data_IF_391901781763
#
_entry.id   IF_391901781763
#
_cell.length_a   1.000
_cell.length_b   1.000
_cell.length_c   1.000
_cell.angle_alpha   90.00
_cell.angle_beta   90.00
_cell.angle_gamma   90.00
#
_symmetry.space_group_name_H-M   'P 1'
#
loop_
_entity.id
_entity.type
_entity.pdbx_description
1 polymer ?
#
# COMPACT_ATOMS: atom_id res chain seq x y z
N UNK A 1 -68.50 55.55 3.18
CA UNK A 1 -67.78 54.65 4.61
C UNK A 1 -67.35 53.39 3.97
N UNK A 2 -65.93 54.16 3.10
CA UNK A 2 -65.01 52.75 3.07
C UNK A 2 -63.73 53.15 2.81
N UNK A 3 -63.10 53.45 3.97
CA UNK A 3 -61.81 54.18 4.25
C UNK A 3 -60.96 53.44 5.59
N UNK A 4 -61.40 51.87 5.39
CA UNK A 4 -60.99 50.81 7.07
C UNK A 4 -60.33 50.14 5.99
N UNK A 5 -60.50 49.85 5.00
CA UNK A 5 -59.40 48.29 4.26
C UNK A 5 -58.12 48.30 4.17
N UNK A 6 -57.65 49.72 3.83
CA UNK A 6 -56.10 49.84 3.20
C UNK A 6 -55.36 50.05 4.41
N UNK A 7 -55.65 49.84 5.58
CA UNK A 7 -54.73 50.62 7.14
C UNK A 7 -54.42 49.00 7.34
N UNK A 8 -55.10 47.93 7.30
CA UNK A 8 -54.93 46.57 7.96
C UNK A 8 -54.19 45.75 6.98
N UNK A 9 -53.24 45.98 5.83
CA UNK A 9 -52.76 45.44 4.65
C UNK A 9 -51.78 46.12 4.57
N UNK A 10 -51.19 47.28 4.97
CA UNK A 10 -50.12 47.85 5.54
C UNK A 10 -49.17 47.31 6.46
N UNK A 11 -49.49 46.81 7.61
CA UNK A 11 -49.34 46.61 8.50
C UNK A 11 -48.72 44.89 8.71
N UNK A 12 -49.90 44.24 7.47
CA UNK A 12 -49.34 42.67 7.99
C UNK A 12 -48.22 42.40 6.50
N UNK A 13 -47.82 43.84 5.97
CA UNK A 13 -46.88 43.17 5.21
C UNK A 13 -45.44 43.34 5.20
N UNK A 14 -44.96 44.60 6.61
CA UNK A 14 -44.02 44.66 7.36
C UNK A 14 -43.56 43.55 8.25
N UNK A 15 -44.28 42.86 8.42
CA UNK A 15 -43.60 41.53 9.41
C UNK A 15 -43.27 40.60 8.60
N UNK A 16 -44.04 40.25 7.61
CA UNK A 16 -43.68 39.60 6.43
C UNK A 16 -42.14 39.05 5.80
N UNK A 17 -41.31 40.29 5.16
CA UNK A 17 -40.00 39.98 5.20
C UNK A 17 -39.27 39.49 6.67
N UNK A 18 -39.22 40.00 7.96
CA UNK A 18 -38.01 39.65 8.40
C UNK A 18 -38.43 38.02 8.65
N UNK A 19 -39.38 37.40 8.91
CA UNK A 19 -39.74 36.23 9.13
C UNK A 19 -39.51 35.44 8.18
N UNK A 20 -39.63 35.33 6.87
CA UNK A 20 -38.82 34.68 5.78
C UNK A 20 -37.82 34.38 5.87
N UNK A 21 -36.95 35.15 6.18
CA UNK A 21 -35.40 35.50 6.31
C UNK A 21 -35.18 34.88 7.37
N UNK A 22 -35.48 34.74 8.32
CA UNK A 22 -34.96 34.32 9.48
C UNK A 22 -35.50 32.67 9.36
N UNK A 23 -36.56 32.33 8.86
CA UNK A 23 -36.91 30.77 8.57
C UNK A 23 -36.01 30.10 7.12
N UNK A 24 -35.68 30.63 6.51
CA UNK A 24 -34.79 30.32 5.14
C UNK A 24 -33.10 30.24 5.95
N UNK A 25 -32.91 30.39 7.21
CA UNK A 25 -31.51 30.76 7.73
C UNK A 25 -31.55 29.32 8.11
N UNK A 26 -32.30 29.15 9.00
CA UNK A 26 -32.53 28.02 9.90
C UNK A 26 -32.59 26.41 9.43
N UNK A 27 -32.81 26.14 7.26
CA UNK A 27 -33.02 25.41 6.99
C UNK A 27 -31.71 25.31 6.36
N UNK A 28 -30.63 25.93 6.06
CA UNK A 28 -29.16 25.84 6.01
C UNK A 28 -28.65 24.30 6.10
N UNK A 29 -28.55 23.44 5.62
CA UNK A 29 -28.08 22.25 5.86
C UNK A 29 -26.89 22.04 6.54
N UNK A 30 -27.11 21.89 7.66
CA UNK A 30 -25.20 22.12 7.95
C UNK A 30 -24.64 21.03 7.73
N UNK A 31 -23.97 21.22 6.56
CA UNK A 31 -22.83 20.97 5.36
C UNK A 31 -21.61 20.38 6.67
N UNK A 32 -21.96 19.71 7.27
CA UNK A 32 -21.02 19.22 8.47
C UNK A 32 -20.03 18.65 6.72
N UNK A 33 -19.10 19.29 6.73
CA UNK A 33 -17.52 18.87 6.66
C UNK A 33 -17.12 18.00 7.50
N UNK A 34 -17.46 16.77 6.64
CA UNK A 34 -16.53 15.69 6.86
C UNK A 34 -15.42 16.11 7.50
N UNK A 35 -14.63 16.23 8.68
CA UNK A 35 -13.14 16.56 7.96
C UNK A 35 -12.86 14.75 7.78
N UNK A 36 -12.62 15.10 6.67
CA UNK A 36 -11.53 14.03 5.82
C UNK A 36 -10.44 14.08 7.05
N UNK A 37 -9.93 12.92 7.52
CA UNK A 37 -9.35 12.89 8.47
C UNK A 37 -8.07 12.35 7.26
N UNK A 38 -7.07 12.21 6.76
CA UNK A 38 -6.08 12.07 6.07
C UNK A 38 -5.29 10.55 6.67
N UNK A 39 -5.44 10.02 5.92
CA UNK A 39 -4.87 8.53 6.63
C UNK A 39 -3.58 8.59 7.14
N UNK A 40 -3.74 7.86 8.20
CA UNK A 40 -2.36 8.19 9.24
C UNK A 40 -1.34 7.66 8.38
N UNK A 41 -1.34 6.75 7.66
CA UNK A 41 -0.78 6.21 6.78
C UNK A 41 -0.79 6.50 5.29
N UNK A 42 0.14 7.03 4.75
CA UNK A 42 0.45 7.44 3.01
C UNK A 42 0.93 5.70 2.65
N UNK A 43 0.77 5.52 1.02
CA UNK A 43 1.36 4.70 0.26
C UNK A 43 2.86 5.16 0.25
N UNK A 44 3.45 4.14 0.52
CA UNK A 44 5.02 3.95 -0.06
C UNK A 44 4.94 3.29 -1.31
N UNK A 45 5.12 5.26 -2.40
CA UNK A 45 5.49 4.86 -3.72
C UNK A 45 7.10 4.88 -4.53
N UNK A 46 7.15 3.91 -4.96
CA UNK A 46 8.61 4.25 -5.47
C UNK A 46 8.67 4.45 -7.01
N UNK A 47 9.62 5.63 -7.65
CA UNK A 47 8.73 5.66 -8.64
C UNK A 47 10.41 6.04 -9.49
N UNK A 48 9.62 4.92 -10.89
CA UNK A 48 10.62 4.83 -11.90
C UNK A 48 10.23 5.56 -12.98
N UNK A 49 11.04 5.87 -14.11
CA UNK A 49 11.08 6.38 -15.23
C UNK A 49 10.19 5.85 -15.94
N UNK A 50 9.50 4.34 -16.06
CA UNK A 50 8.92 3.94 -16.60
C UNK A 50 7.55 3.26 -15.90
N UNK A 51 7.35 3.47 -14.68
CA UNK A 51 6.85 2.99 -14.02
C UNK A 51 6.84 3.33 -12.60
N UNK A 52 5.89 2.97 -11.17
CA UNK A 52 6.18 2.69 -9.95
C UNK A 52 5.76 1.01 -9.39
N UNK A 53 6.23 1.22 -8.25
CA UNK A 53 6.01 0.22 -7.16
C UNK A 53 5.06 0.92 -6.21
N UNK A 54 4.03 0.36 -5.72
CA UNK A 54 2.92 0.71 -4.67
C UNK A 54 3.74 -0.25 -3.33
N UNK A 55 4.22 -0.24 -2.86
CA UNK A 55 4.99 -1.16 -1.23
C UNK A 55 3.63 -1.19 -0.68
N UNK A 56 2.64 -0.21 0.01
CA UNK A 56 1.77 -0.76 0.78
C UNK A 56 0.74 -1.60 0.08
N UNK A 57 0.25 -1.63 -1.01
CA UNK A 57 -0.48 -2.10 -1.35
C UNK A 57 -0.32 -3.21 -2.46
N UNK A 58 1.57 -3.29 -2.22
CA UNK A 58 1.87 -4.44 -3.05
C UNK A 58 1.46 -4.02 -4.63
N UNK A 59 1.91 -3.57 -5.35
CA UNK A 59 1.27 -3.63 -6.67
C UNK A 59 2.49 -3.11 -7.59
N UNK A 60 2.65 -3.09 -8.65
CA UNK A 60 3.65 -2.64 -9.68
C UNK A 60 2.76 -2.16 -10.89
N UNK A 61 3.24 -0.77 -11.27
CA UNK A 61 2.74 -0.51 -12.06
C UNK A 61 3.66 -0.15 -13.37
N UNK A 62 3.35 -0.53 -14.51
CA UNK A 62 4.13 -0.52 -16.12
C UNK A 62 3.00 1.08 -16.90
N UNK A 63 4.17 1.68 -17.64
CA UNK A 63 3.48 3.07 -18.29
C UNK A 63 4.29 2.70 -19.11
N UNK A 64 3.30 2.01 -21.00
CA UNK A 64 3.66 2.05 -21.65
C UNK A 64 2.78 2.90 -23.07
N UNK A 65 3.97 3.50 -23.54
CA UNK A 65 3.64 4.70 -25.10
C UNK A 65 3.68 4.22 -26.52
N UNK A 66 2.45 4.20 -27.00
CA UNK A 66 2.90 3.57 -28.72
C UNK A 66 2.52 4.65 -29.31
N UNK A 67 2.97 4.96 -30.67
CA UNK A 67 3.06 6.27 -31.10
C UNK A 67 1.71 6.00 -32.60
N UNK A 68 1.35 6.64 -32.71
CA UNK A 68 0.20 6.66 -34.04
C UNK A 68 1.19 6.28 -35.18
N UNK A 69 1.67 7.45 -35.70
CA UNK A 69 2.92 7.76 -36.92
C UNK A 69 3.28 6.32 -37.43
N UNK A 70 4.04 5.68 -36.00
CA UNK A 70 4.62 3.83 -36.40
C UNK A 70 3.30 2.78 -36.69
N UNK A 71 2.34 3.30 -35.61
CA UNK A 71 1.73 1.74 -35.51
C UNK A 71 0.33 2.11 -36.52
N UNK A 72 0.13 2.77 -37.27
CA UNK A 72 -1.04 3.28 -38.54
C UNK A 72 -2.42 3.50 -38.01
N UNK A 73 -2.74 3.15 -36.75
CA UNK A 73 -3.88 2.83 -35.89
C UNK A 73 -3.87 3.46 -34.79
N UNK A 74 -5.16 3.83 -33.82
CA UNK A 74 -5.11 4.05 -32.52
C UNK A 74 -5.06 2.85 -32.07
N UNK A 75 -5.98 1.34 -32.25
CA UNK A 75 -6.12 0.23 -31.36
C UNK A 75 -4.65 -0.30 -31.61
N UNK A 76 -3.84 -0.36 -33.09
CA UNK A 76 -2.32 -0.33 -32.69
C UNK A 76 -1.26 -0.36 -32.11
N UNK A 77 -1.51 1.23 -31.77
CA UNK A 77 -0.50 2.28 -31.14
C UNK A 77 -1.24 2.12 -29.48
N UNK A 78 -2.31 1.53 -29.12
CA UNK A 78 -2.87 0.71 -27.96
C UNK A 78 -2.19 -0.46 -27.47
N UNK A 79 -2.16 -1.21 -28.76
CA UNK A 79 -1.71 -2.70 -28.23
C UNK A 79 -0.07 -2.78 -28.00
N UNK A 80 0.80 -1.74 -28.48
CA UNK A 80 1.96 -1.20 -28.66
C UNK A 80 2.49 -0.87 -27.52
N UNK A 81 1.57 0.16 -26.82
CA UNK A 81 1.50 0.54 -25.54
C UNK A 81 1.31 -0.42 -24.66
N UNK A 82 0.24 -1.29 -25.08
CA UNK A 82 0.52 -2.34 -23.97
C UNK A 82 1.22 -3.51 -23.53
N UNK A 83 1.60 -4.02 -24.73
CA UNK A 83 3.03 -4.92 -24.93
C UNK A 83 4.01 -4.22 -24.29
N UNK A 84 4.27 -2.66 -24.37
CA UNK A 84 5.75 -2.07 -23.54
C UNK A 84 5.24 -2.35 -22.07
N UNK A 85 4.20 -1.64 -21.68
CA UNK A 85 3.56 -1.32 -20.23
C UNK A 85 4.11 -2.44 -19.64
N UNK A 86 3.76 -4.12 -20.17
CA UNK A 86 3.97 -5.36 -19.63
C UNK A 86 4.89 -5.55 -18.95
N UNK A 87 6.31 -4.81 -20.17
CA UNK A 87 7.64 -5.67 -20.38
C UNK A 87 8.42 -4.34 -19.19
N UNK A 88 7.44 -3.29 -19.01
CA UNK A 88 7.98 -2.37 -18.17
C UNK A 88 7.46 -3.35 -16.51
N UNK A 89 6.74 -3.83 -16.27
CA UNK A 89 6.14 -4.60 -15.18
C UNK A 89 6.92 -5.56 -14.75
N UNK A 90 7.49 -6.20 -16.01
CA UNK A 90 8.71 -7.21 -15.50
C UNK A 90 10.03 -7.03 -15.12
N UNK A 91 10.25 -5.53 -16.05
CA UNK A 91 11.65 -4.85 -15.67
C UNK A 91 11.85 -4.92 -14.36
N UNK A 92 10.60 -3.88 -13.60
CA UNK A 92 10.43 -3.36 -12.47
C UNK A 92 10.36 -4.71 -11.60
N UNK A 93 9.75 -5.62 -11.53
CA UNK A 93 9.59 -6.60 -10.98
C UNK A 93 11.46 -7.24 -10.71
N UNK A 94 11.82 -7.06 -11.97
CA UNK A 94 13.47 -8.09 -11.83
C UNK A 94 14.02 -7.12 -10.81
N UNK A 95 14.10 -6.11 -10.85
CA UNK A 95 15.06 -5.11 -10.12
C UNK A 95 13.93 -5.38 -8.59
N UNK A 96 13.35 -5.96 -8.12
CA UNK A 96 12.78 -5.78 -6.64
C UNK A 96 13.82 -6.94 -6.04
N UNK A 97 14.36 -6.43 -4.58
CA UNK A 97 15.46 -6.98 -4.01
C UNK A 97 14.11 -8.02 -3.06
N UNK A 98 14.97 -8.91 -2.99
CA UNK A 98 13.84 -10.05 -1.93
C UNK A 98 14.54 -10.18 -0.63
N UNK A 99 16.12 -9.95 -0.45
CA UNK A 99 16.67 -9.98 0.50
C UNK A 99 17.60 -8.79 0.76
N UNK A 100 18.52 -9.26 1.52
CA UNK A 100 20.10 -7.87 1.84
C UNK A 100 20.80 -7.98 0.73
N UNK A 101 20.63 -9.08 -0.46
CA UNK A 101 22.20 -9.74 -1.11
C UNK A 101 21.34 -9.83 -2.65
N UNK A 102 19.96 -10.26 -2.73
CA UNK A 102 19.32 -10.79 -3.94
C UNK A 102 18.43 -10.42 -4.71
N UNK A 103 18.64 -9.70 -5.69
CA UNK A 103 17.09 -9.40 -6.62
C UNK A 103 16.49 -10.50 -6.72
N UNK A 104 15.00 -10.21 -7.41
CA UNK A 104 14.65 -10.94 -8.37
C UNK A 104 15.50 -11.47 -9.94
N UNK A 105 16.19 -10.30 -10.08
CA UNK A 105 17.28 -10.82 -11.24
C UNK A 105 18.08 -11.74 -11.02
N UNK A 106 18.78 -11.03 -9.69
CA UNK A 106 19.78 -12.24 -9.66
C UNK A 106 19.80 -13.95 -9.24
N UNK A 107 18.18 -14.07 -9.21
CA UNK A 107 17.87 -15.28 -8.40
C UNK A 107 17.56 -16.53 -9.64
N UNK A 108 18.07 -17.46 -8.89
CA UNK A 108 18.49 -18.98 -10.03
C UNK A 108 19.37 -18.71 -11.47
N UNK A 109 20.42 -17.48 -11.32
CA UNK A 109 20.88 -17.00 -12.50
C UNK A 109 20.54 -16.57 -13.50
N UNK A 110 19.09 -15.77 -13.50
CA UNK A 110 18.64 -14.91 -14.06
C UNK A 110 17.35 -15.64 -14.60
N UNK A 111 17.13 -17.51 -14.33
CA UNK A 111 15.75 -18.21 -14.84
C UNK A 111 14.71 -17.57 -14.84
N UNK A 112 14.26 -16.92 -13.08
CA UNK A 112 13.42 -16.41 -12.29
C UNK A 112 13.05 -15.57 -13.17
N UNK A 113 13.69 -14.62 -14.23
CA UNK A 113 13.77 -13.32 -14.59
C UNK A 113 12.28 -13.94 -16.21
N UNK A 114 13.04 -14.74 -16.64
CA UNK A 114 12.69 -16.06 -17.69
C UNK A 114 10.79 -16.03 -17.42
N UNK A 115 10.82 -16.91 -16.10
CA UNK A 115 9.55 -17.31 -15.64
C UNK A 115 8.72 -15.75 -15.19
N UNK A 116 9.11 -14.66 -14.75
CA UNK A 116 8.41 -13.82 -14.37
C UNK A 116 6.61 -13.58 -15.14
N UNK A 117 7.03 -13.74 -16.51
CA UNK A 117 5.67 -13.71 -17.49
C UNK A 117 4.69 -14.72 -17.12
N UNK A 118 5.31 -15.89 -16.36
CA UNK A 118 3.98 -16.68 -15.72
C UNK A 118 3.95 -16.47 -14.85
N UNK A 119 4.46 -15.98 -13.77
CA UNK A 119 4.09 -15.73 -12.26
C UNK A 119 3.59 -14.22 -12.12
N UNK A 120 3.47 -13.56 -13.28
CA UNK A 120 2.70 -12.42 -12.99
C UNK A 120 1.42 -12.33 -13.82
N UNK A 121 0.36 -11.84 -13.56
CA UNK A 121 -0.43 -11.87 -14.13
C UNK A 121 -0.63 -9.95 -14.13
N UNK A 122 -0.72 -9.27 -15.31
CA UNK A 122 -1.08 -8.13 -15.56
C UNK A 122 -2.45 -7.65 -15.76
N UNK A 123 -2.79 -6.51 -15.83
CA UNK A 123 -4.26 -6.20 -16.05
C UNK A 123 -4.58 -4.59 -16.87
N UNK A 124 -5.16 -3.90 -17.45
CA UNK A 124 -5.06 -2.52 -17.96
C UNK A 124 -5.96 -2.28 -16.44
N UNK A 125 -4.77 -0.92 -16.64
CA UNK A 125 -5.48 -0.24 -15.32
C UNK A 125 -6.40 1.17 -16.10
N UNK A 126 -5.41 2.31 -16.60
CA UNK A 126 -6.16 3.24 -17.59
C UNK A 126 -5.28 3.24 -18.97
N UNK A 127 -6.10 3.85 -19.97
CA UNK A 127 -5.57 3.93 -20.99
C UNK A 127 -5.99 5.68 -21.95
N UNK A 128 -5.18 6.63 -22.42
CA UNK A 128 -5.55 7.82 -22.77
C UNK A 128 -4.55 7.99 -24.68
N UNK A 129 -5.62 8.62 -25.34
CA UNK A 129 -4.93 9.09 -26.64
C UNK A 129 -4.27 10.48 -26.20
N UNK A 130 -3.37 10.99 -26.58
CA UNK A 130 -2.51 12.13 -26.31
C UNK A 130 -2.85 12.60 -28.39
N UNK A 131 -3.21 13.54 -28.23
CA UNK A 131 -3.55 14.24 -29.90
C UNK A 131 -2.72 15.56 -30.06
N UNK A 132 -2.89 16.44 -29.21
CA UNK A 132 -2.28 17.27 -28.64
C UNK A 132 -0.57 17.97 -28.73
N UNK A 133 -0.27 17.00 -29.55
CA UNK A 133 1.43 16.69 -29.50
C UNK A 133 2.55 16.66 -30.58
N UNK A 134 3.97 17.42 -30.87
CA UNK A 134 3.86 17.03 -32.44
C UNK A 134 4.13 15.73 -32.61
N UNK A 135 3.80 14.41 -32.04
CA UNK A 135 3.69 13.44 -32.08
C UNK A 135 2.57 12.27 -31.31
N UNK A 136 1.57 12.39 -31.78
CA UNK A 136 0.45 11.80 -31.24
C UNK A 136 0.76 10.23 -31.00
N UNK A 137 0.33 9.66 -29.35
CA UNK A 137 0.49 8.51 -28.80
C UNK A 137 -0.55 8.00 -28.27
N UNK A 138 -0.84 6.53 -28.28
CA UNK A 138 -1.38 6.16 -27.04
C UNK A 138 -0.99 5.62 -25.65
N UNK A 139 -1.08 6.24 -24.23
CA UNK A 139 -0.64 5.86 -22.99
C UNK A 139 -1.55 5.10 -22.23
N UNK A 140 -0.86 3.92 -22.03
CA UNK A 140 -1.36 2.87 -21.40
C UNK A 140 -0.62 2.55 -19.91
N UNK A 141 -1.37 2.27 -18.67
CA UNK A 141 -0.74 1.99 -17.58
C UNK A 141 -1.65 0.59 -17.24
N UNK A 142 -0.95 0.13 -17.15
CA UNK A 142 -1.00 -1.19 -16.67
C UNK A 142 -0.55 -1.20 -14.99
N UNK A 143 -0.97 -2.65 -14.75
CA UNK A 143 -1.06 -2.98 -13.43
C UNK A 143 -0.95 -4.66 -12.96
N UNK A 144 0.03 -4.26 -12.09
CA UNK A 144 0.67 -6.07 -11.26
C UNK A 144 0.48 -6.67 -10.12
N UNK A 145 -0.14 -7.78 -9.65
CA UNK A 145 0.04 -8.07 -7.90
C UNK A 145 1.10 -8.16 -7.50
N UNK A 146 2.05 -7.65 -6.38
CA UNK A 146 3.00 -8.65 -5.91
C UNK A 146 2.66 -9.70 -4.60
N UNK A 147 1.22 -9.15 -4.26
CA UNK A 147 0.64 -10.00 -2.86
C UNK A 147 -0.63 -10.44 -3.71
N UNK A 148 -1.36 -11.49 -2.32
CA UNK A 148 -2.79 -12.33 -2.86
C UNK A 148 -2.12 -13.36 -3.39
N UNK A 149 -3.15 -14.19 -3.83
CA UNK A 149 -3.22 -15.57 -3.58
C UNK A 149 -2.74 -16.41 -4.97
N UNK A 150 -2.87 -15.26 -6.34
CA UNK A 150 -2.54 -15.52 -7.40
C UNK A 150 -0.96 -14.50 -8.02
N UNK A 151 -0.58 -13.99 -6.97
CA UNK A 151 0.27 -12.78 -6.98
C UNK A 151 2.05 -13.26 -7.12
N UNK A 152 2.33 -12.29 -7.82
CA UNK A 152 3.81 -12.80 -7.84
C UNK A 152 4.81 -13.44 -6.20
N UNK A 153 4.23 -13.33 -5.43
CA UNK A 153 4.99 -13.66 -3.92
C UNK A 153 4.34 -15.51 -3.46
N UNK A 154 3.11 -15.30 -3.90
CA UNK A 154 2.09 -16.83 -3.78
C UNK A 154 2.95 -17.76 -5.05
N UNK A 155 3.34 -17.06 -5.90
CA UNK A 155 3.82 -18.42 -6.79
C UNK A 155 5.60 -18.39 -6.61
N UNK A 156 6.06 -17.59 -6.34
CA UNK A 156 7.55 -17.11 -6.22
C UNK A 156 7.76 -18.19 -4.90
N UNK A 157 7.24 -17.77 -3.94
CA UNK A 157 7.00 -18.79 -2.68
C UNK A 157 7.58 -20.24 -3.35
N UNK A 158 6.48 -20.88 -3.86
CA UNK A 158 6.07 -22.22 -4.47
C UNK A 158 7.90 -22.62 -5.52
N UNK A 159 7.91 -21.26 -5.84
CA UNK A 159 9.19 -22.18 -6.71
C UNK A 159 10.01 -22.13 -5.97
N UNK A 160 10.54 -20.93 -5.40
CA UNK A 160 12.02 -21.43 -4.44
C UNK A 160 11.88 -22.40 -2.96
N UNK A 161 10.95 -23.02 -3.08
CA UNK A 161 10.60 -24.14 -1.95
C UNK A 161 11.57 -25.36 -2.73
N UNK A 162 10.70 -25.17 -4.12
CA UNK A 162 11.14 -26.64 -5.28
C UNK A 162 12.55 -26.26 -5.77
N UNK A 163 12.89 -25.17 -5.66
CA UNK A 163 14.40 -25.14 -6.40
C UNK A 163 15.65 -24.79 -5.61
N UNK A 164 15.75 -24.13 -4.78
CA UNK A 164 16.96 -23.74 -3.71
C UNK A 164 16.70 -24.76 -1.96
N UNK A 165 17.72 -25.25 -1.66
CA UNK A 165 18.05 -25.77 -0.81
C UNK A 165 18.13 -24.89 0.25
N UNK A 166 18.51 -23.44 0.51
CA UNK A 166 18.48 -22.24 1.57
C UNK A 166 17.25 -22.02 1.73
N UNK A 167 15.92 -22.29 0.83
CA UNK A 167 14.39 -21.94 0.80
C UNK A 167 13.51 -22.30 0.96
N UNK A 168 13.74 -23.70 1.14
CA UNK A 168 13.02 -25.15 1.39
C UNK A 168 12.40 -24.89 2.94
N UNK A 169 12.91 -24.67 3.64
CA UNK A 169 12.67 -23.99 4.95
C UNK A 169 11.11 -22.88 4.95
N UNK A 170 11.30 -22.34 3.93
CA UNK A 170 10.28 -21.28 3.91
C UNK A 170 9.21 -21.96 4.19
N UNK A 171 8.06 -20.99 4.88
CA UNK A 171 6.26 -21.44 5.42
C UNK A 171 5.96 -21.86 4.51
N UNK A 172 4.84 -23.15 4.18
CA UNK A 172 4.49 -23.69 3.19
C UNK A 172 2.66 -22.79 3.39
N UNK A 173 2.48 -23.05 2.12
CA UNK A 173 0.98 -22.47 1.77
C UNK A 173 0.18 -24.02 2.81
N UNK A 174 -0.03 -23.69 3.87
CA UNK A 174 -1.73 -24.28 4.40
C UNK A 174 -2.67 -23.76 3.51
N UNK A 175 -3.74 -24.97 2.57
CA UNK A 175 -4.79 -24.28 1.76
C UNK A 175 -5.72 -23.29 1.94
N UNK A 176 -5.80 -23.30 3.72
CA UNK A 176 -6.82 -22.99 4.46
C UNK A 176 -6.58 -22.19 6.19
N UNK A 177 -5.71 -21.50 6.08
CA UNK A 177 -5.45 -20.45 7.11
C UNK A 177 -6.34 -19.13 6.59
N UNK A 178 -7.21 -18.90 7.59
CA UNK A 178 -7.73 -17.92 7.63
C UNK A 178 -7.25 -16.58 8.22
N UNK A 179 -6.00 -15.87 8.02
CA UNK A 179 -6.04 -14.64 8.89
C UNK A 179 -6.89 -14.19 10.03
N UNK A 180 -7.43 -14.93 11.37
CA UNK A 180 -8.16 -13.93 12.25
C UNK A 180 -7.55 -13.58 13.46
N UNK A 181 -6.46 -12.32 12.80
CA UNK A 181 -5.90 -11.73 13.93
C UNK A 181 -6.37 -9.97 14.01
N UNK A 182 -7.38 -9.73 13.30
CA UNK A 182 -8.07 -8.31 12.88
C UNK A 182 -7.63 -7.54 14.54
N UNK A 183 -8.07 -7.90 15.56
CA UNK A 183 -7.72 -7.16 17.44
C UNK A 183 -6.65 -7.70 17.57
N UNK A 184 -5.12 -7.98 17.19
CA UNK A 184 -3.80 -7.90 17.57
C UNK A 184 -3.48 -6.27 17.40
N UNK A 185 -2.10 -6.14 18.26
CA UNK A 185 -0.97 -5.36 18.22
C UNK A 185 -1.00 -5.49 16.20
N UNK A 186 -0.49 -4.48 16.24
CA UNK A 186 0.41 -4.27 14.90
C UNK A 186 2.09 -3.36 15.74
N UNK A 187 3.23 -4.04 15.26
CA UNK A 187 4.28 -3.81 15.13
C UNK A 187 4.78 -2.42 14.39
N UNK A 188 5.07 -1.50 14.55
CA UNK A 188 5.22 -0.14 13.80
C UNK A 188 6.54 0.06 14.40
N UNK A 189 7.71 -0.08 12.89
CA UNK A 189 9.39 0.40 13.06
C UNK A 189 9.51 1.14 12.45
N UNK A 190 9.75 2.25 13.25
CA UNK A 190 10.07 3.93 12.79
C UNK A 190 11.49 3.90 12.13
N UNK A 191 11.46 3.82 10.76
CA UNK A 191 12.90 4.20 10.53
C UNK A 191 13.15 5.45 9.81
N UNK A 192 12.65 6.39 9.99
CA UNK A 192 12.58 7.62 9.07
C UNK A 192 13.44 8.30 9.73
N UNK A 193 14.06 8.32 10.85
CA UNK A 193 15.20 9.13 11.42
C UNK A 193 16.69 8.75 10.69
N UNK A 194 16.75 7.12 10.19
CA UNK A 194 17.85 6.80 9.16
C UNK A 194 18.36 7.80 8.28
N UNK A 195 19.52 7.86 8.40
CA UNK A 195 20.38 9.24 7.64
C UNK A 195 20.39 8.79 6.00
N UNK A 196 19.92 9.66 5.34
CA UNK A 196 19.82 10.01 4.05
C UNK A 196 20.70 9.73 3.55
N UNK A 197 22.19 9.03 4.09
CA UNK A 197 23.15 8.19 3.53
C UNK A 197 22.81 6.50 3.29
N UNK A 198 21.87 6.14 4.46
CA UNK A 198 21.50 4.75 4.93
C UNK A 198 19.57 4.93 5.07
N UNK A 199 19.13 4.79 4.01
CA UNK A 199 17.79 4.42 4.42
C UNK A 199 17.18 3.39 3.80
N UNK A 200 16.27 2.83 4.83
CA UNK A 200 15.70 1.40 4.65
C UNK A 200 14.78 1.51 3.34
N UNK A 201 15.77 0.54 2.75
CA UNK A 201 15.25 -0.01 1.42
C UNK A 201 13.81 -1.11 1.27
N UNK A 202 13.29 -1.17 0.47
CA UNK A 202 12.14 -2.55 0.35
C UNK A 202 12.56 -3.57 0.10
N UNK A 203 11.85 -4.58 0.69
CA UNK A 203 12.17 -6.14 -0.30
C UNK A 203 11.17 -7.04 -0.06
N UNK A 204 10.98 -8.15 -0.79
CA UNK A 204 10.20 -8.91 -0.52
C UNK A 204 10.20 -9.43 1.17
N UNK A 205 11.33 -9.94 1.71
CA UNK A 205 11.73 -10.68 2.52
C UNK A 205 12.61 -10.26 3.57
N UNK A 206 12.56 -8.78 4.08
CA UNK A 206 13.00 -8.32 4.81
C UNK A 206 13.67 -8.80 6.48
N UNK A 207 14.23 -8.77 7.02
CA UNK A 207 14.82 -9.23 8.51
C UNK A 207 14.56 -8.18 9.37
N UNK A 208 14.46 -7.83 11.00
CA UNK A 208 14.07 -7.26 11.72
C UNK A 208 15.97 -7.97 12.65
N UNK A 209 16.90 -7.40 12.76
CA UNK A 209 17.98 -7.58 13.75
C UNK A 209 18.13 -7.03 14.81
N UNK A 210 18.51 -7.26 16.05
CA UNK A 210 18.78 -6.80 16.71
C UNK A 210 20.59 -6.46 16.90
N UNK A 211 20.44 -5.10 17.79
CA UNK A 211 22.17 -4.68 17.87
C UNK A 211 23.25 -5.99 17.68
N UNK A 212 22.86 -6.82 18.40
CA UNK A 212 23.78 -7.53 18.70
C UNK A 212 23.98 -8.78 17.94
N UNK A 213 22.96 -8.56 16.73
CA UNK A 213 23.50 -9.19 15.50
C UNK A 213 22.38 -10.57 15.84
N UNK A 214 21.47 -10.66 16.63
CA UNK A 214 20.52 -11.95 16.45
C UNK A 214 19.33 -11.32 15.80
N UNK A 215 18.79 -12.27 14.62
CA UNK A 215 17.48 -12.16 13.87
C UNK A 215 16.20 -12.35 15.00
N UNK A 216 15.32 -11.63 14.63
CA UNK A 216 14.04 -11.56 15.67
C UNK A 216 13.10 -12.03 14.93
N UNK A 217 13.34 -11.20 13.50
CA UNK A 217 12.18 -11.60 12.67
C UNK A 217 12.44 -11.86 11.07
N UNK A 218 12.04 -12.77 10.46
CA UNK A 218 12.26 -12.67 9.19
C UNK A 218 11.16 -14.43 7.72
N UNK A 219 11.21 -14.20 6.94
CA UNK A 219 10.19 -14.79 6.59
C UNK A 219 10.22 -16.51 6.98
N UNK A 220 10.65 -16.67 7.33
CA UNK A 220 11.17 -18.62 7.93
C UNK A 220 10.34 -18.78 9.07
N UNK A 221 9.98 -17.59 10.18
CA UNK A 221 9.21 -17.52 11.17
C UNK A 221 7.81 -16.88 11.23
N UNK A 222 7.67 -16.79 9.65
CA UNK A 222 6.44 -16.00 9.28
C UNK A 222 4.93 -17.20 9.16
N UNK A 223 4.24 -17.18 8.99
CA UNK A 223 3.44 -18.01 8.33
C UNK A 223 2.78 -17.64 7.01
N UNK A 224 2.54 -18.52 6.06
CA UNK A 224 2.77 -18.36 4.86
C UNK A 224 1.55 -17.81 3.95
N UNK A 225 0.54 -17.94 4.78
CA UNK A 225 -1.14 -16.77 4.71
C UNK A 225 -0.56 -15.76 4.96
N UNK A 226 -0.34 -14.92 5.99
CA UNK A 226 0.31 -13.71 6.50
C UNK A 226 1.03 -13.02 5.31
N UNK A 227 2.24 -13.75 5.03
CA UNK A 227 3.59 -13.60 3.65
C UNK A 227 2.67 -13.18 2.79
N UNK A 228 1.93 -14.52 1.76
CA UNK A 228 1.30 -14.37 0.36
C UNK A 228 0.39 -13.08 0.89
N UNK A 229 -0.58 -12.60 2.21
CA UNK A 229 -1.71 -11.85 1.93
C UNK A 229 -0.78 -10.29 2.28
N UNK A 230 -0.07 -10.34 3.04
CA UNK A 230 0.57 -8.75 3.41
C UNK A 230 1.58 -8.48 3.00
N UNK A 231 2.73 -9.68 2.73
CA UNK A 231 4.25 -9.50 2.83
C UNK A 231 4.45 -9.76 4.37
N UNK A 232 6.28 -9.91 4.54
CA UNK A 232 6.50 -9.73 5.45
C UNK A 232 6.51 -8.73 6.18
N UNK A 233 6.77 -7.19 5.63
CA UNK A 233 6.71 -5.75 5.93
C UNK A 233 6.24 -5.34 5.38
N UNK A 234 5.27 -4.25 5.80
CA UNK A 234 4.71 -3.20 4.86
C UNK A 234 5.24 -1.88 4.87
N UNK A 235 5.33 -1.32 3.59
CA UNK A 235 6.56 0.00 3.91
C UNK A 235 5.41 1.42 3.59
N UNK A 236 5.22 2.37 4.21
CA UNK A 236 4.49 3.12 4.20
C UNK A 236 5.44 4.84 4.87
N UNK A 237 4.54 5.60 4.83
CA UNK A 237 4.95 6.94 4.63
C UNK A 237 3.95 7.84 5.85
N UNK A 238 4.32 8.11 6.76
CA UNK A 238 3.88 8.75 7.68
C UNK A 238 4.21 9.78 8.31
N UNK A 239 3.26 11.25 8.02
CA UNK A 239 4.37 12.39 8.88
C UNK A 239 3.88 12.65 11.09
N UNK A 240 2.69 11.73 11.11
CA UNK A 240 2.63 11.10 12.96
C UNK A 240 3.48 11.45 13.61
N UNK A 241 3.58 11.92 14.52
CA UNK A 241 4.84 11.47 15.35
C UNK A 241 4.62 10.30 16.48
N UNK A 242 5.93 10.08 16.84
CA UNK A 242 5.83 8.84 17.73
C UNK A 242 4.97 8.53 19.01
N UNK A 243 4.70 9.77 19.75
CA UNK A 243 3.65 9.69 20.79
C UNK A 243 2.22 9.81 19.86
N UNK A 244 2.09 10.62 19.14
CA UNK A 244 0.43 10.27 18.12
C UNK A 244 0.40 8.92 17.92
N UNK A 245 1.72 8.15 17.29
CA UNK A 245 1.30 6.32 16.43
C UNK A 245 0.91 5.61 18.27
N UNK A 246 1.53 5.95 19.30
CA UNK A 246 1.26 4.98 20.45
C UNK A 246 -0.05 5.13 20.70
N UNK A 247 -0.80 6.80 20.75
CA UNK A 247 -1.53 7.23 21.21
C UNK A 247 -2.51 7.14 20.12
N UNK A 248 -2.69 6.54 18.70
CA UNK A 248 -3.83 6.27 17.84
C UNK A 248 -3.92 5.33 18.08
N UNK A 249 -5.36 5.06 17.98
CA UNK A 249 -6.66 4.21 18.10
C UNK A 249 -6.97 4.03 16.68
N UNK A 250 -6.69 3.41 15.91
CA UNK A 250 -6.83 3.15 14.20
C UNK A 250 -7.70 2.08 13.93
N UNK A 251 -8.63 2.21 13.10
CA UNK A 251 -9.53 0.99 12.38
C UNK A 251 -8.72 1.01 10.78
N UNK A 252 -7.86 -0.67 10.83
CA UNK A 252 -7.27 -0.59 9.93
C UNK A 252 -7.94 -0.70 9.03
N UNK A 253 -9.34 -1.25 8.76
CA UNK A 253 -9.94 -1.36 7.53
C UNK A 253 -9.57 -0.66 6.54
N UNK A 254 -9.85 0.67 6.56
CA UNK A 254 -9.00 1.95 5.35
C UNK A 254 -7.90 1.70 5.07
N UNK A 255 -6.63 1.14 6.10
CA UNK A 255 -5.50 0.72 5.81
C UNK A 255 -5.19 -0.52 4.49
N UNK A 256 -5.96 -1.33 4.60
CA UNK A 256 -6.44 -2.69 3.98
C UNK A 256 -7.20 -2.67 2.78
N UNK A 257 -8.32 -1.91 2.83
CA UNK A 257 -9.21 -1.45 2.01
C UNK A 257 -9.30 -1.39 0.68
N UNK A 258 -7.76 -0.48 0.75
CA UNK A 258 -7.39 -0.28 -0.95
C UNK A 258 -6.85 -1.43 -1.72
N UNK A 259 -6.92 -2.71 -1.26
CA UNK A 259 -6.38 -4.18 -1.52
C UNK A 259 -8.01 -4.90 -2.09
N UNK A 260 -9.08 -4.54 -1.35
CA UNK A 260 -10.25 -5.07 -1.62
C UNK A 260 -11.42 -4.10 -2.04
N UNK A 261 -11.06 -3.68 -2.59
CA UNK A 261 -11.71 -2.17 -3.42
C UNK A 261 -11.91 -2.50 -4.82
N UNK A 262 -10.95 -3.26 -5.47
CA UNK A 262 -10.70 -3.56 -6.76
C UNK A 262 -11.21 -5.64 -6.61
N UNK A 263 -11.65 -6.23 -5.95
CA UNK A 263 -11.79 -7.78 -6.05
C UNK A 263 -13.33 -8.01 -5.05
N UNK A 264 -13.83 -7.41 -4.70
CA UNK A 264 -15.17 -7.86 -4.26
C UNK A 264 -16.70 -7.02 -4.69
N UNK A 265 -17.48 -7.76 -5.12
CA UNK A 265 -18.72 -7.24 -5.35
C UNK A 265 -19.30 -6.43 -4.58
N UNK A 266 -20.53 -5.47 -4.61
CA UNK A 266 -20.38 -4.45 -4.28
C UNK A 266 -21.50 -4.97 -3.07
N UNK A 267 -22.04 -5.83 -2.82
CA UNK A 267 -22.77 -6.48 -2.06
C UNK A 267 -22.15 -6.80 -0.39
N UNK A 268 -20.95 -7.00 -0.67
CA UNK A 268 -19.83 -7.37 0.60
C UNK A 268 -19.82 -5.74 1.28
N UNK A 269 -19.90 -4.62 0.47
CA UNK A 269 -18.95 -3.11 0.75
C UNK A 269 -20.51 -3.08 1.94
N UNK A 270 -21.69 -3.37 2.13
CA UNK A 270 -23.00 -2.94 3.28
C UNK A 270 -23.02 -4.12 4.27
N UNK A 271 -22.25 -4.49 4.38
CA UNK A 271 -21.46 -5.30 5.72
C UNK A 271 -20.60 -5.17 6.49
N UNK A 272 -19.73 -3.84 5.98
CA UNK A 272 -18.33 -3.40 6.73
C UNK A 272 -18.44 -2.63 7.62
N UNK A 273 -19.68 -2.35 8.18
CA UNK A 273 -20.58 -1.22 9.33
C UNK A 273 -20.53 -2.04 10.57
N UNK A 274 -19.93 -3.06 10.90
CA UNK A 274 -19.69 -3.54 12.00
C UNK A 274 -19.26 -3.17 12.99
N UNK A 275 -18.88 -2.44 14.25
CA UNK A 275 -18.20 -1.90 15.36
C UNK A 275 -16.61 -2.38 15.12
N UNK A 276 -15.98 -1.38 14.03
CA UNK A 276 -14.30 -1.42 14.38
C UNK A 276 -13.81 -1.14 15.69
N UNK A 277 -13.52 -2.66 15.64
CA UNK A 277 -12.41 -2.68 17.41
C UNK A 277 -11.01 -2.00 17.10
N UNK A 278 -10.73 -1.68 18.21
CA UNK A 278 -9.32 -0.68 18.23
C UNK A 278 -8.22 -1.49 18.30
N UNK A 279 -7.26 -1.41 17.47
CA UNK A 279 -5.67 -1.98 17.63
C UNK A 279 -4.48 -0.84 17.89
N UNK A 280 -4.01 -1.66 19.47
CA UNK A 280 -3.04 -0.94 19.73
C UNK A 280 -1.56 -1.08 18.62
N UNK A 281 -0.58 0.49 18.72
CA UNK A 281 0.15 0.22 17.94
C UNK A 281 1.41 -0.41 18.89
N UNK A 282 2.39 -0.93 18.55
CA UNK A 282 3.74 -1.41 19.33
C UNK A 282 4.65 -0.27 18.31
N UNK A 283 5.63 0.57 18.77
CA UNK A 283 6.24 1.74 18.16
C UNK A 283 7.56 1.34 18.72
N UNK A 284 8.29 0.91 18.16
CA UNK A 284 10.13 0.89 17.75
C UNK A 284 10.77 1.69 17.08
N UNK A 285 12.06 1.81 17.84
CA UNK A 285 12.96 3.11 16.38
C UNK A 285 13.90 2.13 15.99
N UNK A 286 14.04 2.27 14.70
CA UNK A 286 15.16 1.65 13.94
C UNK A 286 16.37 2.36 14.13
N UNK A 287 17.56 1.73 14.59
CA UNK A 287 18.29 2.01 15.19
C UNK A 287 19.78 2.36 13.58
N UNK A 288 19.37 1.50 12.49
CA UNK A 288 20.26 1.02 11.14
C UNK A 288 19.60 0.43 10.11
N UNK A 289 20.15 0.05 9.25
CA UNK A 289 20.33 -0.67 8.20
C UNK A 289 21.23 -1.80 7.86
N UNK A 290 21.03 -3.10 7.61
CA UNK A 290 22.13 -4.05 7.51
C UNK A 290 21.92 -4.67 6.59
N UNK A 291 23.24 -5.16 5.74
CA UNK A 291 23.49 -5.68 4.12
C UNK A 291 23.61 -4.56 3.27
N UNK A 292 23.85 -5.51 1.86
CA UNK A 292 24.15 -4.49 1.04
C UNK A 292 23.32 -3.98 0.33
N UNK A 293 22.19 -4.16 0.23
CA UNK A 293 20.60 -3.94 -0.15
C UNK A 293 20.06 -2.93 0.91
N UNK A 294 20.58 -2.83 2.18
CA UNK A 294 19.96 -2.19 3.09
C UNK A 294 18.31 -2.30 3.90
N UNK A 295 18.08 -3.18 3.07
CA UNK A 295 16.52 -3.84 3.32
C UNK A 295 16.26 -4.62 4.88
N UNK A 296 17.30 -4.61 5.72
CA UNK A 296 17.20 -5.48 7.07
C UNK A 296 17.38 -4.26 7.88
N UNK A 297 16.70 -4.11 8.89
CA UNK A 297 16.23 -3.08 9.90
C UNK A 297 17.09 -3.66 11.43
N UNK A 298 17.50 -2.66 11.87
CA UNK A 298 18.25 -2.94 13.16
C UNK A 298 17.81 -2.42 14.44
N UNK A 299 17.16 -2.95 15.09
CA UNK A 299 16.31 -2.25 16.33
C UNK A 299 17.51 -2.54 18.37
N UNK A 300 17.25 -2.21 18.57
CA UNK A 300 17.82 -2.17 20.43
C UNK A 300 17.68 -3.82 20.63
N UNK A 301 18.92 -3.65 21.44
CA UNK A 301 18.74 -5.25 22.51
C UNK A 301 17.15 -5.27 23.27
N UNK A 302 16.94 -3.93 24.34
CA UNK A 302 15.79 -3.62 24.47
C UNK A 302 14.72 -3.63 23.98
N UNK A 303 14.46 -3.19 22.60
CA UNK A 303 13.30 -3.42 21.78
C UNK A 303 13.11 -4.73 21.39
N UNK A 304 14.14 -5.16 21.07
CA UNK A 304 14.05 -6.58 20.43
C UNK A 304 13.20 -7.68 21.60
N UNK A 305 13.76 -7.71 22.65
CA UNK A 305 13.66 -8.43 24.40
C UNK A 305 12.07 -7.90 24.20
N UNK A 306 11.98 -6.53 24.59
CA UNK A 306 10.34 -6.23 24.25
C UNK A 306 9.64 -7.15 23.58
N UNK A 307 10.00 -6.91 22.40
CA UNK A 307 9.00 -7.36 21.25
C UNK A 307 9.20 -9.10 21.47
N UNK A 308 10.01 -9.86 21.74
CA UNK A 308 10.00 -11.09 22.09
C UNK A 308 8.83 -11.62 23.08
N UNK A 309 8.64 -10.46 23.73
CA UNK A 309 7.57 -10.95 24.72
C UNK A 309 6.33 -10.57 24.57
N UNK A 310 6.19 -9.78 23.54
CA UNK A 310 4.74 -9.12 23.27
C UNK A 310 4.51 -10.34 22.24
N UNK A 311 5.23 -10.66 21.00
CA UNK A 311 5.06 -11.83 19.98
C UNK A 311 4.79 -13.21 20.59
N UNK A 312 5.19 -13.49 21.66
CA UNK A 312 4.58 -14.68 22.26
C UNK A 312 3.40 -14.81 22.64
N UNK A 313 2.49 -13.53 23.02
CA UNK A 313 0.83 -13.42 23.29
C UNK A 313 0.35 -13.02 22.34
N UNK A 314 0.68 -12.42 21.35
CA UNK A 314 -0.18 -11.52 20.11
C UNK A 314 0.48 -12.14 18.76
N UNK A 315 1.21 -13.04 18.37
CA UNK A 315 2.03 -13.76 17.20
C UNK A 315 2.15 -12.64 16.27
N UNK A 316 2.51 -11.38 16.66
CA UNK A 316 2.39 -10.20 15.82
C UNK A 316 3.52 -10.33 14.09
N UNK A 317 4.65 -11.35 15.21
CA UNK A 317 5.74 -12.00 13.91
C UNK A 317 5.48 -12.85 13.08
N UNK A 318 4.35 -13.74 13.42
CA UNK A 318 4.09 -14.86 13.17
C UNK A 318 3.30 -14.60 11.98
N UNK A 319 2.28 -13.72 11.90
CA UNK A 319 1.27 -13.44 11.10
C UNK A 319 1.41 -12.07 10.54
N UNK A 320 2.89 -11.33 10.40
CA UNK A 320 3.23 -10.36 9.76
C UNK A 320 2.64 -9.30 9.80
N UNK A 321 2.34 -9.08 10.92
CA UNK A 321 1.88 -7.15 11.39
C UNK A 321 2.78 -6.77 11.62
N UNK A 322 3.63 -6.13 10.71
CA UNK A 322 4.57 -5.16 10.68
C UNK A 322 4.79 -4.17 9.79
N UNK A 323 4.49 -2.79 9.84
CA UNK A 323 4.77 -1.64 9.19
C UNK A 323 6.24 -1.06 9.69
N UNK A 324 6.64 -0.40 8.54
CA UNK A 324 7.59 -0.47 8.53
C UNK A 324 7.60 1.32 7.87
N UNK A 325 7.78 2.57 8.80
CA UNK A 325 7.83 4.00 8.35
C UNK A 325 9.24 4.43 7.89
N UNK A 326 8.61 4.73 6.26
CA UNK A 326 10.15 5.23 5.67
C UNK A 326 9.87 6.45 5.34
N UNK A 327 10.95 7.25 5.17
CA UNK A 327 10.85 8.83 4.45
C UNK A 327 10.37 9.44 3.39
N UNK A 328 9.38 9.62 3.03
CA UNK A 328 9.18 10.11 1.52
C UNK A 328 10.41 10.52 1.00
N UNK A 329 11.37 9.87 0.74
CA UNK A 329 12.44 10.32 -0.42
C UNK A 329 11.82 10.41 -1.52
N UNK A 330 11.36 11.80 -1.94
CA UNK A 330 11.05 12.57 -3.44
C UNK A 330 12.23 11.46 -3.93
N UNK A 331 11.85 10.72 -5.27
CA UNK A 331 13.01 9.93 -5.81
C UNK A 331 13.67 11.23 -6.53
N UNK A 332 14.93 11.62 -6.29
CA UNK A 332 15.64 12.02 -7.30
C UNK A 332 16.51 11.38 -7.70
N UNK A 333 16.36 11.26 -9.23
CA UNK A 333 17.36 10.68 -10.44
C UNK A 333 18.78 10.05 -9.31
N UNK A 334 18.88 8.67 -9.71
CA UNK A 334 19.86 7.67 -10.07
C UNK A 334 20.37 7.16 -11.64
#
# INVERSE_FOLDING_TARGET
MLTGVNEIYRQLRQWRLPIFLAFTLLLLPTISRSVESSPFFEPYSEKHANGWIDWQNGLIYGIGRGYLDQNRSWPRAQGAADVIASGNILRLAAGINLDDRTTLESLDQGKVVIQLKALMRDRPQQSKNIEDVARPYCEVVRVASIRGNDSLLAKLLGHLQASSPEWRNFPLRQEQSLLTDDNQPWLVLDARKLERSEPANPALFPRIISISGEVIHCVKNAEAAAVINRGVMQYVVSSASRQSLRSAETSLAHILAAADYYLSPPEAQAAAAKSQKRTPFMVMEVLATHGSARTNLVISTEDANQLKVEDKASQILKNCRVIILVSNLIAGHK
#
